data_IF_200012163063
#
_entry.id   IF_200012163063
#
_cell.length_a   1.000
_cell.length_b   1.000
_cell.length_c   1.000
_cell.angle_alpha   90.00
_cell.angle_beta   90.00
_cell.angle_gamma   90.00
#
_symmetry.space_group_name_H-M   'P 1'
#
loop_
_entity.id
_entity.type
_entity.pdbx_description
1 polymer ?
#
# COMPACT_ATOMS: atom_id res chain seq x y z
N UNK A 1 -5.43 14.04 4.71
CA UNK A 1 -4.89 14.04 3.30
C UNK A 1 -5.56 13.09 2.39
N UNK A 2 -5.25 13.06 1.12
CA UNK A 2 -5.70 12.44 -0.03
C UNK A 2 -4.99 12.07 -0.89
N UNK A 3 -4.69 10.89 -1.06
CA UNK A 3 -3.65 9.68 -1.89
C UNK A 3 -4.14 9.26 -3.42
N UNK A 4 -3.53 9.24 -4.20
CA UNK A 4 -3.70 8.54 -5.52
C UNK A 4 -3.42 6.55 -5.28
N UNK A 5 -4.01 6.06 -4.94
CA UNK A 5 -4.10 4.44 -4.83
C UNK A 5 -3.99 3.89 -5.59
N UNK A 6 -2.92 3.19 -6.24
CA UNK A 6 -3.20 1.94 -7.66
C UNK A 6 -2.45 0.94 -7.31
N UNK A 7 -3.38 -0.21 -7.36
CA UNK A 7 -3.09 -1.39 -7.80
C UNK A 7 -1.42 -1.97 -7.94
N UNK A 8 -0.88 -2.64 -7.35
CA UNK A 8 0.65 -2.89 -7.95
C UNK A 8 0.59 -3.92 -9.44
N UNK A 9 -0.58 -4.57 -9.83
CA UNK A 9 -0.78 -4.95 -11.41
C UNK A 9 -0.84 -3.82 -11.89
N UNK A 10 -1.40 -3.27 -11.82
CA UNK A 10 -1.02 -1.91 -12.63
C UNK A 10 -0.24 -0.95 -12.88
N UNK A 11 0.30 -1.17 -12.01
CA UNK A 11 2.01 0.02 -12.21
C UNK A 11 2.55 -1.06 -12.73
N UNK A 12 2.78 -2.52 -12.42
CA UNK A 12 3.37 -3.52 -13.59
C UNK A 12 2.96 -3.08 -15.11
N UNK A 13 2.04 -3.40 -14.97
CA UNK A 13 1.07 -3.37 -16.95
C UNK A 13 1.81 -1.68 -17.25
N UNK A 14 2.09 -0.89 -16.62
CA UNK A 14 2.33 0.29 -17.16
C UNK A 14 4.04 0.33 -17.70
N UNK A 15 4.40 -0.18 -16.00
CA UNK A 15 6.08 -0.47 -16.75
C UNK A 15 6.27 -1.28 -17.53
N UNK A 16 6.15 -2.52 -17.75
CA UNK A 16 5.89 -3.25 -19.05
C UNK A 16 5.72 -2.44 -20.49
N UNK A 17 3.93 -1.77 -20.29
CA UNK A 17 3.97 -1.33 -21.61
C UNK A 17 5.58 -0.21 -21.74
N UNK A 18 5.76 0.30 -20.79
CA UNK A 18 7.26 1.55 -20.99
C UNK A 18 8.36 1.26 -21.44
N UNK A 19 8.49 -0.36 -21.72
CA UNK A 19 9.74 -1.19 -21.98
C UNK A 19 9.34 -1.54 -23.57
N UNK A 20 7.85 -1.88 -23.84
CA UNK A 20 7.91 -2.34 -25.09
C UNK A 20 7.35 -1.34 -26.28
N UNK A 21 6.68 0.00 -25.39
CA UNK A 21 6.52 0.79 -26.14
C UNK A 21 7.90 1.97 -26.38
N UNK A 22 8.79 1.56 -26.74
CA UNK A 22 9.95 2.81 -25.88
C UNK A 22 9.57 4.27 -26.66
N UNK A 23 9.52 5.02 -25.72
CA UNK A 23 9.44 6.59 -26.10
C UNK A 23 10.81 7.17 -25.81
N UNK A 24 11.75 7.94 -26.55
CA UNK A 24 12.84 8.03 -26.27
C UNK A 24 12.89 9.52 -25.15
N UNK A 25 13.50 9.63 -24.04
CA UNK A 25 13.74 10.81 -23.16
C UNK A 25 12.34 10.92 -22.51
N UNK A 26 11.26 10.42 -22.44
CA UNK A 26 9.88 10.47 -21.76
C UNK A 26 9.49 9.86 -20.61
N UNK A 27 8.97 11.16 -19.91
CA UNK A 27 8.66 10.76 -18.39
C UNK A 27 7.25 10.52 -18.46
N UNK A 28 7.05 9.18 -17.30
CA UNK A 28 4.99 8.91 -17.54
C UNK A 28 4.84 9.07 -16.08
N UNK A 29 3.81 9.42 -15.78
CA UNK A 29 3.10 9.03 -14.22
C UNK A 29 2.30 7.95 -14.16
N UNK A 30 2.57 6.98 -13.83
CA UNK A 30 1.51 5.80 -13.62
C UNK A 30 1.32 5.74 -12.43
N UNK A 31 -0.57 5.56 -12.01
CA UNK A 31 -1.03 5.82 -11.08
C UNK A 31 -2.68 5.71 -11.62
N UNK A 32 -3.66 5.84 -10.92
CA UNK A 32 -5.04 5.21 -11.13
C UNK A 32 -5.89 7.18 -11.61
N UNK A 33 -5.00 8.03 -11.04
CA UNK A 33 -5.58 9.46 -11.40
C UNK A 33 -6.71 10.14 -10.87
N UNK A 34 -7.00 9.33 -9.32
CA UNK A 34 -8.32 10.15 -8.74
C UNK A 34 -7.55 9.82 -7.28
N UNK A 35 -7.86 10.54 -6.05
CA UNK A 35 -7.40 10.68 -4.99
C UNK A 35 -8.44 10.17 -4.27
N UNK A 36 -7.88 9.42 -3.02
CA UNK A 36 -8.87 8.72 -2.32
C UNK A 36 -8.69 9.21 -0.77
N UNK A 37 -9.55 9.67 0.16
CA UNK A 37 -9.38 10.27 1.55
C UNK A 37 -8.65 9.08 2.41
N UNK A 38 -7.99 9.22 3.70
CA UNK A 38 -6.79 8.41 4.21
C UNK A 38 -7.97 7.80 5.51
N UNK A 39 -9.10 8.71 5.32
CA UNK A 39 -10.74 7.56 6.19
C UNK A 39 -11.18 6.88 5.62
N UNK A 40 -11.53 7.40 3.85
CA UNK A 40 -12.03 6.59 3.08
C UNK A 40 -10.98 4.70 2.85
N UNK A 41 -9.18 5.43 3.15
CA UNK A 41 -8.56 4.00 2.90
C UNK A 41 -8.83 3.22 4.04
N UNK A 42 -9.10 4.04 5.63
CA UNK A 42 -9.05 2.82 6.61
C UNK A 42 -10.20 2.37 6.76
N UNK A 43 -11.31 3.04 6.39
CA UNK A 43 -12.74 2.17 6.02
C UNK A 43 -13.12 1.29 5.45
N UNK A 44 -12.10 1.29 4.05
CA UNK A 44 -12.00 -0.14 3.28
C UNK A 44 -11.22 -1.13 3.86
N UNK A 45 -10.31 -0.68 4.52
CA UNK A 45 -9.02 -1.78 5.07
C UNK A 45 -10.36 -2.47 6.27
N UNK A 46 -10.96 -1.30 7.19
CA UNK A 46 -11.94 -2.29 8.37
C UNK A 46 -12.59 -3.24 8.17
N UNK A 47 -13.41 -2.84 6.71
CA UNK A 47 -14.41 -3.56 5.86
C UNK A 47 -14.26 -5.00 5.25
N UNK A 48 -12.42 -4.65 4.98
CA UNK A 48 -12.08 -6.11 3.78
C UNK A 48 -11.56 -6.87 5.54
N UNK A 49 -11.07 -6.45 6.64
CA UNK A 49 -10.35 -7.11 7.11
C UNK A 49 -11.66 -7.67 8.56
N UNK A 50 -12.47 -6.98 8.94
CA UNK A 50 -13.13 -7.31 9.72
C UNK A 50 -13.19 -6.92 10.70
N UNK A 51 -12.63 -5.93 11.11
CA UNK A 51 -11.97 -5.30 12.74
C UNK A 51 -11.77 -3.80 12.37
N UNK A 52 -12.38 -3.11 13.26
CA UNK A 52 -12.31 -1.64 13.99
C UNK A 52 -10.62 -1.07 14.11
N UNK A 53 -10.28 0.18 13.79
CA UNK A 53 -9.09 0.43 13.71
C UNK A 53 -8.94 1.07 14.48
N UNK A 54 -8.08 1.19 15.46
CA UNK A 54 -7.64 1.92 16.60
C UNK A 54 -7.05 3.03 15.95
N UNK A 55 -8.00 4.50 15.74
CA UNK A 55 -7.18 5.33 15.10
C UNK A 55 -6.95 6.56 15.79
N UNK A 56 -5.87 6.95 15.97
CA UNK A 56 -4.94 8.35 16.66
C UNK A 56 -4.65 9.04 16.01
N UNK A 57 -5.63 10.24 15.75
CA UNK A 57 -5.53 11.49 15.00
C UNK A 57 -4.08 12.49 15.66
N UNK A 58 -3.48 13.21 14.95
CA UNK A 58 -2.23 13.52 15.52
C UNK A 58 -2.25 14.68 14.02
N UNK A 59 -1.25 15.77 14.81
CA UNK A 59 -0.91 17.01 14.13
C UNK A 59 -0.54 16.77 12.40
N UNK A 60 -1.31 17.03 11.60
CA UNK A 60 -0.36 17.51 10.12
C UNK A 60 1.13 17.19 10.06
N UNK A 61 1.68 16.16 8.95
CA UNK A 61 3.21 16.03 9.44
C UNK A 61 3.75 17.45 8.46
N UNK A 62 4.94 17.97 8.80
CA UNK A 62 5.57 19.30 8.01
C UNK A 62 5.78 18.55 6.47
N UNK A 63 5.18 19.25 5.15
CA UNK A 63 6.08 18.65 4.17
C UNK A 63 4.81 17.55 3.52
N UNK A 64 4.02 17.19 4.49
CA UNK A 64 2.77 16.57 4.06
C UNK A 64 2.13 17.42 2.64
N UNK A 65 1.83 16.88 1.58
CA UNK A 65 0.99 17.92 0.61
C UNK A 65 -0.52 17.26 0.73
N UNK A 66 -1.83 18.19 1.37
CA UNK A 66 -3.15 17.73 1.84
C UNK A 66 -3.49 16.73 0.25
N UNK A 67 -3.47 16.87 -0.70
CA UNK A 67 -3.93 16.19 -1.84
C UNK A 67 -3.47 16.07 -3.10
N UNK A 68 -2.82 14.66 -3.21
CA UNK A 68 -1.93 14.57 -4.97
C UNK A 68 -2.76 13.62 -5.45
N UNK A 69 -2.35 13.42 -6.97
CA UNK A 69 -2.34 12.77 -7.66
C UNK A 69 -2.04 12.65 -8.68
N UNK A 70 -2.03 11.59 -9.62
CA UNK A 70 -0.80 11.35 -10.66
C UNK A 70 -2.06 11.54 -12.22
N UNK A 71 -1.60 12.61 -12.98
CA UNK A 71 -1.91 12.86 -14.52
C UNK A 71 -1.20 12.27 -15.05
N UNK A 72 -2.06 10.79 -15.78
CA UNK A 72 -1.96 9.77 -16.28
C UNK A 72 -2.00 9.93 -18.21
N UNK A 73 -2.77 10.69 -18.10
CA UNK A 73 -3.18 11.31 -20.00
C UNK A 73 -2.10 10.82 -20.94
N UNK A 74 -0.78 11.35 -20.26
CA UNK A 74 0.45 11.27 -21.27
C UNK A 74 0.83 9.23 -21.41
N UNK A 75 0.59 8.41 -20.58
CA UNK A 75 0.52 7.35 -20.00
C UNK A 75 -0.58 6.68 -21.04
N UNK A 76 -1.99 7.27 -20.58
CA UNK A 76 -2.84 6.70 -21.69
C UNK A 76 -2.77 6.60 -23.51
N UNK A 77 -1.98 8.34 -23.33
CA UNK A 77 -1.74 8.42 -25.31
C UNK A 77 -1.19 7.47 -25.97
N UNK A 78 0.39 7.26 -25.04
CA UNK A 78 1.23 6.96 -25.64
C UNK A 78 1.83 5.62 -25.38
N UNK A 79 1.37 4.95 -24.04
CA UNK A 79 1.64 3.54 -23.67
C UNK A 79 0.12 2.61 -23.63
N UNK A 80 -1.26 3.20 -23.84
CA UNK A 80 -2.18 2.36 -23.35
C UNK A 80 -3.10 2.36 -22.34
N UNK A 81 -2.17 2.76 -21.70
CA UNK A 81 -2.30 2.52 -20.23
C UNK A 81 -3.20 2.92 -19.46
N UNK A 82 -4.11 1.84 -18.59
CA UNK A 82 -5.01 2.39 -17.46
C UNK A 82 -4.87 1.22 -16.54
N UNK A 83 -5.25 2.17 -15.30
CA UNK A 83 -5.53 1.10 -14.14
C UNK A 83 -6.72 0.73 -14.10
N UNK A 84 -6.46 -0.46 -14.05
CA UNK A 84 -7.91 -1.32 -14.01
C UNK A 84 -8.43 -1.62 -12.62
N UNK A 85 -8.05 -2.21 -11.88
CA UNK A 85 -8.47 -2.58 -10.67
C UNK A 85 -8.80 -1.15 -9.52
N UNK A 86 -10.25 -1.43 -9.26
CA UNK A 86 -11.04 -0.52 -8.41
C UNK A 86 -9.95 -0.51 -7.03
N UNK A 87 -10.00 0.80 -6.35
CA UNK A 87 -8.99 0.30 -4.75
C UNK A 87 -10.08 -0.39 -3.91
N UNK A 88 -11.34 -0.83 -4.08
CA UNK A 88 -11.88 -2.03 -2.92
C UNK A 88 -11.16 -3.32 -3.24
N UNK A 89 -11.59 -3.50 -4.48
CA UNK A 89 -10.74 -5.08 -4.84
C UNK A 89 -9.24 -4.91 -4.72
N UNK A 90 -8.37 -4.08 -4.87
CA UNK A 90 -7.00 -3.88 -4.64
C UNK A 90 -6.91 -4.32 -3.06
N UNK A 91 -7.70 -3.56 -2.59
CA UNK A 91 -7.29 -3.69 -0.87
C UNK A 91 -7.90 -4.91 -0.55
N UNK A 92 -9.02 -5.77 -0.94
CA UNK A 92 -9.59 -6.92 -0.36
C UNK A 92 -8.38 -8.18 -1.23
N UNK A 93 -8.10 -8.13 -2.14
CA UNK A 93 -6.46 -8.70 -2.77
C UNK A 93 -5.47 -8.64 -1.89
N UNK A 94 -5.04 -7.79 -1.21
CA UNK A 94 -3.89 -6.84 -0.35
C UNK A 94 -4.09 -7.53 0.77
N UNK A 95 -5.41 -7.83 1.18
CA UNK A 95 -5.85 -8.73 2.65
C UNK A 95 -5.86 -10.12 2.66
N UNK A 96 -6.91 -10.58 1.58
CA UNK A 96 -6.49 -12.12 1.30
C UNK A 96 -4.91 -12.22 0.86
N UNK A 97 -3.81 -11.83 0.48
CA UNK A 97 -2.78 -12.00 0.37
C UNK A 97 -1.72 -12.08 1.75
N UNK A 98 -2.50 -10.97 2.31
CA UNK A 98 -1.52 -10.88 3.63
C UNK A 98 -2.28 -12.14 4.64
N UNK A 99 -2.99 -12.27 4.96
CA UNK A 99 -3.55 -13.67 5.42
C UNK A 99 -2.89 -14.89 4.92
N UNK A 100 -3.00 -15.00 3.73
CA UNK A 100 -2.75 -16.23 3.11
C UNK A 100 -0.93 -16.11 3.53
N UNK A 101 -0.13 -15.47 3.62
CA UNK A 101 1.20 -14.77 3.53
C UNK A 101 1.79 -15.02 5.57
N UNK A 102 0.50 -14.83 6.04
CA UNK A 102 1.27 -15.00 7.46
C UNK A 102 0.25 -15.99 8.05
N UNK A 103 -0.80 -16.60 7.29
CA UNK A 103 -1.41 -17.81 7.84
C UNK A 103 0.10 -18.91 8.47
N UNK A 104 0.67 -18.48 9.31
CA UNK A 104 1.47 -19.58 10.29
C UNK A 104 0.85 -19.23 12.03
N UNK A 105 0.15 -20.23 11.95
CA UNK A 105 -0.11 -21.01 13.44
C UNK A 105 -0.51 -19.86 14.53
N UNK A 106 -1.48 -19.95 15.13
CA UNK A 106 -2.33 -19.02 16.07
C UNK A 106 -1.60 -19.73 17.79
N UNK A 107 -0.40 -20.05 17.64
CA UNK A 107 0.38 -19.80 18.80
C UNK A 107 1.64 -18.47 18.95
N UNK A 108 0.49 -17.60 19.77
CA UNK A 108 1.26 -16.56 20.90
C UNK A 108 1.86 -15.56 20.22
N UNK A 109 2.05 -15.01 19.08
CA UNK A 109 2.46 -14.40 18.17
C UNK A 109 2.43 -12.37 18.85
N UNK A 110 2.98 -12.35 19.57
CA UNK A 110 2.97 -10.44 20.21
C UNK A 110 3.17 -10.03 19.13
N UNK A 111 2.68 -9.31 18.14
CA UNK A 111 3.23 -7.88 17.16
C UNK A 111 3.75 -6.97 17.91
N UNK A 112 4.65 -6.40 18.54
CA UNK A 112 5.22 -5.32 19.20
C UNK A 112 5.22 -4.42 18.27
N UNK A 113 4.29 -3.48 17.62
CA UNK A 113 4.76 -2.49 17.15
C UNK A 113 6.13 -1.89 17.35
N UNK A 114 6.86 -1.54 16.32
CA UNK A 114 8.45 -0.89 16.63
C UNK A 114 8.16 0.47 16.71
N UNK A 115 8.79 1.22 17.16
CA UNK A 115 8.41 2.81 17.57
C UNK A 115 9.82 3.37 16.65
N UNK A 116 8.97 3.84 15.49
CA UNK A 116 9.54 4.69 14.22
C UNK A 116 10.34 6.00 15.25
N UNK A 117 11.12 6.61 14.61
CA UNK A 117 11.85 8.00 15.08
C UNK A 117 11.07 8.95 15.68
N UNK A 118 10.16 9.05 15.13
CA UNK A 118 9.06 9.75 15.77
C UNK A 118 8.26 9.46 16.79
N UNK A 119 8.64 8.56 17.56
CA UNK A 119 7.53 8.17 18.28
C UNK A 119 6.35 7.01 18.16
N UNK A 120 5.92 7.53 16.81
CA UNK A 120 4.62 6.30 16.26
C UNK A 120 4.99 4.83 16.30
N UNK A 121 4.52 4.31 16.40
CA UNK A 121 4.45 2.57 16.39
C UNK A 121 4.05 2.54 14.85
N UNK A 122 5.33 2.02 13.97
CA UNK A 122 4.89 0.99 12.86
C UNK A 122 4.15 -0.38 13.11
N UNK A 123 3.73 -1.14 11.73
CA UNK A 123 3.79 -2.16 11.61
C UNK A 123 4.66 -2.64 11.86
N UNK A 124 5.21 -3.75 12.02
CA UNK A 124 7.14 -4.48 11.68
C UNK A 124 6.99 -4.96 10.31
N UNK A 125 8.41 -4.45 9.65
CA UNK A 125 8.56 -4.65 8.21
C UNK A 125 8.17 -6.03 7.88
N UNK A 126 8.66 -6.47 6.78
CA UNK A 126 8.09 -7.86 5.82
C UNK A 126 9.50 -8.42 6.32
N UNK A 127 10.53 -7.59 6.65
CA UNK A 127 11.83 -8.07 7.00
C UNK A 127 11.80 -8.41 8.64
N UNK A 128 11.28 -7.93 9.43
CA UNK A 128 11.26 -7.91 10.74
C UNK A 128 10.23 -9.06 11.25
N UNK A 129 8.98 -9.71 10.35
CA UNK A 129 8.26 -10.47 10.54
C UNK A 129 8.85 -11.91 10.51
N UNK A 130 9.25 -11.99 9.50
CA UNK A 130 9.60 -12.67 8.84
C UNK A 130 10.98 -13.05 9.86
N UNK A 131 12.00 -12.63 10.59
CA UNK A 131 13.00 -12.72 11.40
C UNK A 131 12.74 -13.13 12.83
N UNK A 132 11.13 -12.53 13.33
CA UNK A 132 10.66 -13.17 14.41
C UNK A 132 10.00 -14.39 14.39
N UNK A 133 9.76 -14.77 12.47
CA UNK A 133 9.20 -16.35 12.64
C UNK A 133 10.07 -17.16 12.44
N UNK A 134 11.33 -16.81 12.02
CA UNK A 134 12.84 -17.52 12.55
C UNK A 134 13.10 -18.11 13.66
N UNK A 135 13.06 -16.71 14.49
CA UNK A 135 13.49 -16.78 16.28
C UNK A 135 12.54 -17.39 16.86
N UNK A 136 11.33 -17.82 16.82
CA UNK A 136 10.84 -18.41 17.76
C UNK A 136 11.16 -19.89 18.67
N UNK A 137 12.35 -19.62 17.93
CA UNK A 137 13.46 -20.87 19.15
C UNK A 137 14.25 -20.46 20.20
N UNK A 138 13.95 -19.06 20.69
CA UNK A 138 14.62 -18.71 21.46
C UNK A 138 14.03 -17.87 22.29
N UNK A 139 13.36 -18.13 23.52
CA UNK A 139 13.02 -17.21 24.37
C UNK A 139 13.58 -16.33 25.10
N UNK A 140 13.69 -15.09 25.50
CA UNK A 140 13.90 -14.10 26.13
C UNK A 140 13.94 -15.07 27.84
#
# INVERSE_FOLDING_TARGET
SSRDYTYIDDIVDGVVRSIDRPHAYEVFNLGKGDGTSLNEFIAIVEKHVGKEANVKQLPDQPGDVPYTCADVNKAQVLLGYRSKIPFDLGIKRTVEWYKSAYEVESNGFEICPETQANGLGRAPSMVDMASQMAASSITC
#
